data_IF_478595629158
#
_entry.id   IF_478595629158
#
_cell.length_a   1.000
_cell.length_b   1.000
_cell.length_c   1.000
_cell.angle_alpha   90.00
_cell.angle_beta   90.00
_cell.angle_gamma   90.00
#
_symmetry.space_group_name_H-M   'P 1'
#
loop_
_entity.id
_entity.type
_entity.pdbx_description
1 polymer ?
#
# COMPACT_ATOMS: atom_id res chain seq x y z
N UNK A 1 -7.24 30.69 -32.42
CA UNK A 1 -6.47 29.81 -31.71
C UNK A 1 -5.67 30.43 -30.59
N UNK A 2 -6.27 30.32 -29.20
CA UNK A 2 -5.36 30.91 -27.93
C UNK A 2 -3.93 30.10 -28.44
N UNK A 3 -2.74 30.91 -27.98
CA UNK A 3 -1.88 30.87 -27.47
C UNK A 3 -1.59 30.15 -26.27
N UNK A 4 -1.83 29.55 -25.97
CA UNK A 4 -1.22 29.02 -24.93
C UNK A 4 0.18 29.24 -24.12
N UNK A 5 0.75 29.76 -23.11
CA UNK A 5 1.60 30.17 -22.41
C UNK A 5 1.87 29.74 -21.20
N UNK A 6 3.03 28.94 -20.95
CA UNK A 6 3.72 28.49 -19.50
C UNK A 6 3.80 29.75 -18.72
N UNK A 7 3.69 29.59 -17.47
CA UNK A 7 3.77 31.01 -16.49
C UNK A 7 5.16 31.48 -16.83
N UNK A 8 5.74 30.98 -17.11
CA UNK A 8 7.58 31.68 -17.37
C UNK A 8 7.00 32.28 -19.22
N UNK A 9 5.96 32.58 -19.47
CA UNK A 9 5.56 33.09 -20.85
C UNK A 9 6.15 32.38 -22.09
N UNK A 10 6.51 31.32 -21.78
CA UNK A 10 7.47 30.28 -22.61
C UNK A 10 6.12 29.62 -23.84
N UNK A 11 5.82 30.00 -24.82
CA UNK A 11 4.62 29.29 -25.89
C UNK A 11 4.69 27.72 -25.36
N UNK A 12 3.35 27.46 -25.14
CA UNK A 12 3.16 26.04 -25.16
C UNK A 12 2.72 24.92 -26.54
N UNK A 13 3.30 24.13 -27.19
CA UNK A 13 2.94 23.45 -28.01
C UNK A 13 2.46 22.27 -27.69
N UNK A 14 1.24 22.56 -28.18
CA UNK A 14 -0.18 21.56 -28.06
C UNK A 14 0.60 19.86 -28.51
N UNK A 15 0.82 18.47 -28.11
CA UNK A 15 1.47 17.61 -28.39
C UNK A 15 0.64 16.85 -28.84
N UNK A 16 -0.83 16.70 -28.31
CA UNK A 16 -1.77 16.10 -29.01
C UNK A 16 -3.37 17.23 -28.37
N UNK A 17 -4.08 16.70 -29.59
CA UNK A 17 -5.51 16.49 -29.02
C UNK A 17 -6.06 16.00 -29.31
N UNK A 18 -7.09 15.52 -28.66
CA UNK A 18 -8.46 14.46 -28.66
C UNK A 18 -9.53 15.08 -29.30
N UNK A 19 -10.47 15.45 -29.83
CA UNK A 19 -11.87 15.71 -29.93
C UNK A 19 -12.85 14.40 -29.89
N UNK A 20 -13.47 14.41 -28.57
CA UNK A 20 -14.64 13.42 -28.62
C UNK A 20 -15.32 13.97 -28.78
N UNK A 21 -15.87 13.73 -29.92
CA UNK A 21 -17.38 13.87 -30.41
C UNK A 21 -18.65 12.99 -29.64
N UNK A 22 -19.47 14.07 -28.72
CA UNK A 22 -20.53 13.35 -28.12
C UNK A 22 -21.50 12.89 -29.20
N UNK A 23 -21.30 11.76 -28.87
CA UNK A 23 -22.05 10.46 -29.46
C UNK A 23 -23.81 11.06 -28.95
N UNK A 24 -24.55 10.69 -30.25
CA UNK A 24 -26.04 11.60 -29.81
C UNK A 24 -26.59 10.39 -28.95
N UNK A 25 -26.32 9.34 -29.01
CA UNK A 25 -26.86 8.16 -27.99
C UNK A 25 -26.59 8.37 -26.74
N UNK A 26 -26.61 9.15 -26.01
CA UNK A 26 -26.04 9.17 -24.48
C UNK A 26 -26.54 8.58 -23.38
N UNK A 27 -26.68 7.17 -23.66
CA UNK A 27 -26.35 5.85 -22.33
C UNK A 27 -24.87 5.83 -22.01
N UNK A 28 -24.41 7.26 -21.43
CA UNK A 28 -22.89 6.21 -20.68
C UNK A 28 -23.23 5.24 -20.10
N UNK A 29 -22.09 3.64 -21.19
CA UNK A 29 -22.44 2.46 -20.70
C UNK A 29 -21.65 2.95 -19.48
N UNK A 30 -21.92 2.36 -17.72
CA UNK A 30 -21.07 2.76 -16.67
C UNK A 30 -21.20 1.51 -16.88
N UNK A 31 -19.12 0.98 -16.72
CA UNK A 31 -18.44 -0.15 -16.98
C UNK A 31 -17.88 -0.04 -15.59
N UNK A 32 -18.69 -1.15 -15.13
CA UNK A 32 -19.09 -1.61 -13.69
C UNK A 32 -17.38 -2.33 -13.68
N UNK A 33 -16.32 -1.28 -12.64
CA UNK A 33 -15.06 -1.42 -12.59
C UNK A 33 -15.04 -2.82 -11.06
N UNK A 34 -14.71 -4.00 -11.74
CA UNK A 34 -14.51 -4.48 -10.18
C UNK A 34 -13.64 -4.19 -9.52
N UNK A 35 -13.61 -4.42 -8.40
CA UNK A 35 -12.80 -3.81 -7.59
C UNK A 35 -12.09 -5.42 -6.69
N UNK A 36 -10.87 -5.49 -6.44
CA UNK A 36 -10.99 -6.51 -4.92
C UNK A 36 -10.34 -5.78 -4.08
N UNK A 37 -9.87 -6.66 -3.36
CA UNK A 37 -9.42 -5.93 -1.96
C UNK A 37 -7.98 -6.79 -1.22
N UNK A 38 -6.93 -5.73 -1.46
CA UNK A 38 -5.65 -6.31 -0.21
C UNK A 38 -5.84 -5.44 0.77
N UNK A 39 -5.78 -5.85 2.16
CA UNK A 39 -5.63 -5.57 3.63
C UNK A 39 -3.81 -4.99 3.81
N UNK A 40 -3.94 -3.84 4.25
CA UNK A 40 -2.78 -3.67 5.02
C UNK A 40 -2.73 -3.65 6.65
N UNK A 41 -2.39 -4.38 7.54
CA UNK A 41 -2.52 -4.32 8.62
C UNK A 41 -1.10 -4.02 9.23
N UNK A 42 -1.48 -3.11 10.47
CA UNK A 42 -0.73 -2.03 11.29
C UNK A 42 -0.79 -2.15 12.64
N UNK A 43 0.45 -3.00 12.91
CA UNK A 43 0.29 -3.35 14.60
C UNK A 43 0.95 -2.26 15.65
N UNK A 44 0.51 -2.31 16.54
CA UNK A 44 1.41 -1.49 17.91
C UNK A 44 2.65 -1.46 17.94
N UNK A 45 3.26 -0.75 18.39
CA UNK A 45 4.88 -0.50 18.70
C UNK A 45 4.40 -1.56 20.02
N UNK A 46 5.73 -2.08 20.26
CA UNK A 46 5.46 -2.87 21.82
C UNK A 46 7.43 -3.29 21.79
N UNK A 47 8.00 -2.63 23.18
CA UNK A 47 9.30 -2.91 23.26
C UNK A 47 9.61 -4.39 23.94
N UNK A 48 8.68 -5.35 23.08
CA UNK A 48 8.92 -7.09 23.33
C UNK A 48 10.37 -7.33 22.32
N UNK A 49 10.48 -7.01 21.86
CA UNK A 49 11.34 -7.74 20.59
C UNK A 49 12.33 -6.68 20.14
N UNK A 50 13.73 -7.23 18.97
CA UNK A 50 14.58 -5.83 18.86
C UNK A 50 13.64 -5.97 17.15
N UNK A 51 13.53 -4.82 16.97
CA UNK A 51 12.60 -4.34 15.46
C UNK A 51 10.91 -4.02 15.83
N UNK A 52 10.59 -4.68 16.99
CA UNK A 52 8.84 -4.72 17.20
C UNK A 52 8.81 -3.42 17.92
N UNK A 53 9.83 -2.46 18.43
CA UNK A 53 9.60 -1.34 19.32
C UNK A 53 8.90 0.02 18.20
N UNK A 54 9.18 -0.14 16.68
CA UNK A 54 8.66 0.77 16.07
C UNK A 54 7.21 0.33 15.14
N UNK A 55 6.61 -0.30 15.87
CA UNK A 55 5.38 -1.38 15.21
C UNK A 55 5.70 -2.46 14.10
N UNK A 56 5.01 -3.10 13.67
CA UNK A 56 4.73 -3.79 12.32
C UNK A 56 3.56 -3.47 11.26
N UNK A 57 3.99 -4.36 10.22
CA UNK A 57 3.13 -4.44 9.32
C UNK A 57 3.50 -5.38 8.38
N UNK A 58 2.03 -5.74 7.74
CA UNK A 58 1.77 -6.72 7.05
C UNK A 58 0.92 -6.73 5.81
N UNK A 59 0.79 -7.19 4.85
CA UNK A 59 -0.49 -7.35 3.37
C UNK A 59 -1.09 -8.50 3.67
N UNK A 60 -1.91 -8.41 3.55
CA UNK A 60 -2.97 -9.61 3.67
C UNK A 60 -3.78 -9.60 2.23
N UNK A 61 -3.58 -10.89 1.59
CA UNK A 61 -4.25 -10.82 0.09
C UNK A 61 -5.31 -12.51 0.02
N UNK A 62 -6.21 -12.64 0.36
CA UNK A 62 -6.98 -13.60 -0.33
C UNK A 62 -6.78 -14.53 0.65
N UNK A 63 -7.17 -14.06 2.25
CA UNK A 63 -6.94 -13.94 3.59
C UNK A 63 -5.45 -14.94 4.24
N UNK A 64 -4.39 -14.84 3.22
CA UNK A 64 -2.88 -15.16 3.23
C UNK A 64 -2.16 -14.00 3.58
N UNK A 65 -1.27 -13.52 4.68
CA UNK A 65 -0.97 -13.08 5.26
C UNK A 65 0.73 -12.62 4.84
N UNK A 66 1.52 -12.23 4.25
CA UNK A 66 2.86 -12.10 3.73
C UNK A 66 3.71 -10.50 4.61
N UNK A 67 4.15 -11.40 5.73
CA UNK A 67 5.20 -10.02 6.37
C UNK A 67 6.96 -10.46 6.01
N UNK A 68 7.20 -9.24 6.57
CA UNK A 68 8.55 -8.64 6.30
C UNK A 68 9.30 -8.44 7.89
N UNK A 69 9.52 -9.72 8.15
CA UNK A 69 10.33 -9.61 9.68
C UNK A 69 11.94 -9.86 9.65
N UNK A 70 12.40 -9.90 10.59
CA UNK A 70 13.76 -10.27 10.49
C UNK A 70 13.68 -11.93 10.99
N UNK A 71 14.39 -13.16 10.28
CA UNK A 71 15.21 -12.53 9.42
C UNK A 71 14.88 -12.55 7.55
N UNK A 72 13.90 -12.69 7.36
CA UNK A 72 13.10 -12.71 6.37
C UNK A 72 11.99 -12.49 6.18
N UNK A 73 11.07 -12.85 5.13
CA UNK A 73 9.71 -12.87 4.51
C UNK A 73 8.98 -14.14 5.28
N UNK A 74 8.16 -13.88 6.23
CA UNK A 74 6.87 -14.97 6.11
C UNK A 74 5.75 -15.20 5.76
N UNK A 75 4.77 -15.85 5.56
CA UNK A 75 3.72 -16.32 4.97
C UNK A 75 2.78 -17.24 6.21
N UNK A 76 1.78 -16.48 6.34
CA UNK A 76 0.52 -17.20 7.11
C UNK A 76 -0.36 -16.92 7.01
N UNK A 77 -1.49 -17.44 7.71
CA UNK A 77 -3.04 -17.10 7.23
C UNK A 77 -3.02 -15.75 8.65
N UNK A 78 -4.15 -15.35 7.69
CA UNK A 78 -4.82 -13.74 8.48
C UNK A 78 -4.90 -13.98 9.82
N UNK A 79 -5.86 -15.26 10.01
CA UNK A 79 -6.10 -15.67 11.56
C UNK A 79 -5.22 -15.70 12.42
N UNK A 80 -4.14 -16.95 11.93
CA UNK A 80 -2.70 -17.48 13.08
C UNK A 80 -2.14 -15.82 13.03
N UNK A 81 -1.58 -15.45 12.42
CA UNK A 81 -1.11 -13.99 11.95
C UNK A 81 -1.76 -13.36 13.32
N UNK A 82 -3.01 -12.80 13.32
CA UNK A 82 -3.66 -12.05 14.01
C UNK A 82 -3.79 -12.24 15.50
N UNK A 83 -3.78 -13.82 15.43
CA UNK A 83 -3.56 -14.17 17.36
C UNK A 83 -2.23 -14.32 17.31
N UNK A 84 -0.94 -13.81 16.64
CA UNK A 84 0.32 -13.78 17.14
C UNK A 84 0.14 -12.37 17.85
N UNK A 85 -0.29 -11.14 16.89
CA UNK A 85 -0.03 -9.82 17.11
C UNK A 85 -1.32 -9.87 18.76
N UNK A 86 -2.07 -10.43 18.65
CA UNK A 86 -3.28 -9.76 19.75
C UNK A 86 -2.95 -10.80 21.03
N UNK A 87 -2.86 -11.74 20.92
CA UNK A 87 -2.61 -12.86 22.25
C UNK A 87 -1.31 -13.18 22.60
N UNK A 88 -0.12 -12.99 21.64
CA UNK A 88 1.06 -13.73 22.08
C UNK A 88 1.83 -12.11 21.93
N UNK A 89 1.58 -11.34 21.67
CA UNK A 89 2.37 -10.26 21.68
C UNK A 89 1.48 -8.81 22.04
N UNK A 90 0.61 -8.88 22.72
CA UNK A 90 -0.66 -8.21 23.49
C UNK A 90 -0.25 -6.44 22.43
N UNK A 91 -0.87 -7.08 21.26
CA UNK A 91 -0.87 -5.48 20.11
C UNK A 91 -2.01 -5.15 19.93
N UNK A 92 -2.37 -4.04 19.88
CA UNK A 92 -3.95 -3.29 18.66
C UNK A 92 -2.79 -3.38 17.39
N UNK A 93 -3.90 -3.56 16.37
CA UNK A 93 -3.75 -4.20 15.04
C UNK A 93 -5.00 -3.15 14.30
N UNK A 94 -4.37 -2.44 13.18
CA UNK A 94 -5.63 -2.32 12.68
C UNK A 94 -5.38 -2.11 11.22
N UNK A 95 -6.43 -2.97 10.56
CA UNK A 95 -6.26 -3.34 9.12
C UNK A 95 -7.29 -2.33 8.18
N UNK A 96 -6.24 -1.73 7.12
CA UNK A 96 -6.48 -1.00 5.75
C UNK A 96 -6.98 -1.65 4.58
N UNK A 97 -8.54 -1.63 4.15
CA UNK A 97 -8.38 -2.31 3.00
C UNK A 97 -8.13 -1.36 2.31
N UNK A 98 -7.79 -1.83 1.09
CA UNK A 98 -7.35 -1.14 -0.42
C UNK A 98 -7.80 -1.67 -1.66
N UNK A 99 -8.63 -0.53 -1.98
CA UNK A 99 -9.64 -1.15 -3.72
C UNK A 99 -8.18 -1.68 -4.72
N UNK A 100 -7.90 -2.32 -5.08
CA UNK A 100 -7.30 -2.68 -6.16
C UNK A 100 -8.54 -3.24 -7.57
N UNK A 101 -7.83 -3.18 -8.46
CA UNK A 101 -7.84 -4.11 -9.47
C UNK A 101 -7.43 -5.84 -9.80
N UNK A 102 -7.95 -6.71 -10.49
CA UNK A 102 -7.22 -7.83 -10.60
C UNK A 102 -5.78 -7.97 -10.80
N UNK A 103 -5.62 -6.62 -12.06
CA UNK A 103 -4.72 -6.69 -12.63
C UNK A 103 -3.44 -6.09 -11.39
N UNK A 104 -3.57 -5.04 -10.74
CA UNK A 104 -2.91 -4.52 -9.90
C UNK A 104 -2.74 -5.53 -8.77
N UNK A 105 -3.97 -6.37 -7.85
CA UNK A 105 -3.47 -7.50 -7.31
C UNK A 105 -2.37 -8.60 -7.45
N UNK A 106 -2.13 -9.10 -9.25
CA UNK A 106 -1.46 -10.03 -9.42
C UNK A 106 -0.28 -9.49 -9.20
N UNK A 107 -0.29 -8.16 -9.60
CA UNK A 107 1.20 -7.38 -9.74
C UNK A 107 1.65 -7.34 -8.23
N UNK A 108 1.01 -6.98 -7.29
CA UNK A 108 1.21 -6.93 -6.41
C UNK A 108 2.04 -8.70 -5.39
N UNK A 109 0.97 -9.24 -5.57
CA UNK A 109 1.25 -10.79 -5.19
C UNK A 109 2.66 -11.58 -6.34
N UNK A 110 2.79 -10.68 -7.47
CA UNK A 110 4.43 -11.07 -8.21
C UNK A 110 5.52 -10.61 -7.87
N UNK A 111 5.08 -9.20 -7.00
CA UNK A 111 6.16 -8.48 -6.35
C UNK A 111 6.86 -9.34 -4.95
N UNK A 112 5.49 -9.58 -4.22
CA UNK A 112 5.80 -10.30 -2.92
C UNK A 112 6.91 -11.32 -3.18
N UNK A 113 6.57 -12.24 -3.91
CA UNK A 113 7.04 -13.44 -4.10
C UNK A 113 8.13 -13.77 -4.83
N UNK A 114 8.72 -12.60 -5.52
CA UNK A 114 9.93 -12.41 -6.01
C UNK A 114 10.59 -11.63 -4.73
N UNK A 115 10.31 -10.47 -4.05
CA UNK A 115 11.09 -10.47 -3.00
C UNK A 115 11.45 -11.54 -1.49
N UNK A 116 10.39 -12.32 -1.37
CA UNK A 116 10.25 -13.87 -1.04
C UNK A 116 11.21 -14.40 -1.28
N UNK A 117 11.57 -14.65 -2.88
CA UNK A 117 12.77 -15.34 -3.29
C UNK A 117 14.38 -14.91 -2.99
N UNK A 118 14.31 -13.49 -3.06
CA UNK A 118 15.49 -12.65 -3.07
C UNK A 118 16.08 -13.12 -1.51
N UNK A 119 15.16 -12.75 -0.63
CA UNK A 119 15.42 -12.58 0.93
C UNK A 119 16.82 -11.93 1.31
N UNK A 120 16.36 -11.06 0.50
CA UNK A 120 17.43 -9.69 1.34
C UNK A 120 17.31 -9.25 2.27
N UNK A 121 18.39 -9.22 3.13
CA UNK A 121 18.77 -8.82 4.36
C UNK A 121 18.00 -7.46 4.94
N UNK A 122 17.43 -7.66 5.86
CA UNK A 122 16.40 -6.95 6.81
C UNK A 122 17.24 -5.66 6.97
N UNK A 123 16.58 -4.60 6.93
CA UNK A 123 17.19 -3.32 7.37
C UNK A 123 15.88 -2.31 7.42
N UNK A 124 16.32 -1.68 8.89
CA UNK A 124 15.14 -0.80 9.22
C UNK A 124 15.10 0.77 8.20
N UNK A 125 16.24 1.19 7.87
CA UNK A 125 16.06 2.74 6.74
C UNK A 125 15.77 2.21 5.42
N UNK A 126 16.18 0.62 4.69
CA UNK A 126 15.60 0.82 3.78
C UNK A 126 15.08 -0.76 3.28
N UNK A 127 14.81 -1.49 4.01
CA UNK A 127 14.62 -2.80 3.66
C UNK A 127 13.43 -3.32 4.95
N UNK A 128 12.59 -2.45 5.46
CA UNK A 128 11.76 -2.35 6.84
C UNK A 128 10.52 -3.33 6.01
N UNK A 129 9.32 -3.84 7.39
CA UNK A 129 8.32 -4.37 6.61
C UNK A 129 7.57 -3.15 5.90
N UNK A 130 7.67 -2.02 6.62
CA UNK A 130 6.78 -0.39 6.38
C UNK A 130 7.57 -0.03 5.12
N UNK A 131 8.43 0.11 4.52
CA UNK A 131 9.14 -0.09 3.45
C UNK A 131 9.10 -0.47 1.78
N UNK A 132 9.26 -1.93 2.30
CA UNK A 132 8.19 -3.13 1.42
C UNK A 132 7.04 -2.86 0.91
N UNK A 133 6.29 -2.34 1.49
CA UNK A 133 4.88 -2.18 1.71
C UNK A 133 4.53 -0.71 0.99
N UNK A 134 5.08 0.08 1.25
CA UNK A 134 5.43 0.97 0.25
C UNK A 134 5.95 1.03 -1.19
N UNK A 135 6.90 0.69 -1.18
CA UNK A 135 7.36 -0.01 -3.21
C UNK A 135 6.63 -0.87 -3.37
N UNK A 136 6.49 -1.99 -2.83
CA UNK A 136 5.39 -3.18 -3.39
C UNK A 136 3.88 -2.60 -4.40
N UNK A 137 3.30 -1.14 -3.26
CA UNK A 137 2.17 -0.65 -3.94
C UNK A 137 2.69 0.28 -4.70
N UNK A 138 3.84 0.84 -4.61
CA UNK A 138 4.42 1.65 -5.60
C UNK A 138 4.08 0.93 -7.21
N UNK A 139 5.04 0.00 -7.17
CA UNK A 139 4.50 -0.67 -8.45
C UNK A 139 3.00 -0.82 -9.50
N UNK A 140 2.23 -0.46 -8.45
CA UNK A 140 1.16 -0.64 -9.06
C UNK A 140 0.51 0.54 -9.16
N UNK A 141 1.39 1.88 -8.75
CA UNK A 141 0.50 3.32 -8.80
C UNK A 141 -0.21 3.70 -7.71
N UNK A 142 0.25 3.41 -6.60
CA UNK A 142 -0.56 2.93 -5.34
C UNK A 142 0.31 3.57 -4.29
N UNK A 143 0.55 5.11 -3.84
CA UNK A 143 0.87 5.78 -2.59
C UNK A 143 0.36 5.48 -1.67
N UNK A 144 0.75 4.98 -0.43
CA UNK A 144 0.29 4.39 1.07
C UNK A 144 1.39 4.72 1.66
N UNK A 145 2.39 6.04 1.52
CA UNK A 145 3.20 6.62 2.60
C UNK A 145 2.89 8.14 2.62
N UNK A 146 3.18 8.85 3.27
CA UNK A 146 2.62 9.88 3.27
C UNK A 146 3.98 10.81 2.80
N UNK A 147 3.73 11.41 1.58
CA UNK A 147 4.28 11.95 0.35
C UNK A 147 5.46 13.11 1.25
N UNK A 148 4.91 13.62 2.34
CA UNK A 148 5.74 14.79 3.03
C UNK A 148 6.89 14.05 3.62
N UNK A 149 7.19 12.72 3.91
CA UNK A 149 8.59 12.54 4.29
C UNK A 149 9.41 11.55 3.52
N UNK A 150 8.97 12.10 2.30
CA UNK A 150 10.21 11.02 1.46
C UNK A 150 11.58 11.14 1.12
N UNK A 151 11.70 12.88 1.85
CA UNK A 151 13.04 12.84 2.11
C UNK A 151 13.84 12.15 3.21
N UNK A 152 13.21 11.43 4.04
CA UNK A 152 13.54 10.62 5.00
C UNK A 152 13.63 9.14 4.33
N UNK A 153 14.67 8.70 3.90
CA UNK A 153 15.05 7.35 3.62
C UNK A 153 14.85 6.03 4.21
N UNK A 154 13.62 6.41 5.82
CA UNK A 154 12.58 5.75 6.58
C UNK A 154 11.20 5.47 6.54
N UNK A 155 10.55 4.73 5.98
CA UNK A 155 9.02 4.72 6.05
C UNK A 155 8.79 3.82 7.52
N UNK A 156 8.00 4.55 8.34
CA UNK A 156 7.72 4.02 9.71
C UNK A 156 6.25 3.33 9.90
N UNK A 157 5.68 2.65 10.38
CA UNK A 157 4.50 1.94 10.24
C UNK A 157 3.20 3.15 10.20
N UNK A 158 3.64 4.18 11.30
CA UNK A 158 2.88 5.33 11.09
C UNK A 158 2.77 6.19 10.04
N UNK A 159 3.94 6.72 8.97
CA UNK A 159 3.95 7.18 7.90
C UNK A 159 2.50 6.40 6.88
N UNK A 160 3.17 5.02 7.02
CA UNK A 160 1.80 4.38 6.14
C UNK A 160 0.29 4.57 6.92
N UNK A 161 0.07 4.06 7.70
CA UNK A 161 -0.98 4.42 8.34
C UNK A 161 -1.67 6.09 8.01
N UNK A 162 -0.67 7.05 7.91
CA UNK A 162 -0.95 8.89 7.34
C UNK A 162 -1.36 8.48 5.97
N UNK A 163 -0.45 7.98 5.12
CA UNK A 163 -0.54 7.83 3.55
C UNK A 163 -2.03 7.13 3.34
N UNK A 164 -2.29 6.01 3.80
CA UNK A 164 -3.07 5.27 3.55
C UNK A 164 -4.73 5.63 3.86
N UNK A 165 -4.69 6.20 5.10
CA UNK A 165 -5.84 7.11 5.28
C UNK A 165 -6.42 8.31 4.66
N UNK A 166 -5.55 8.72 3.82
CA UNK A 166 -5.61 9.64 2.73
C UNK A 166 -5.47 9.03 1.81
N UNK A 167 -5.67 7.96 1.88
CA UNK A 167 -5.99 7.81 -0.07
C UNK A 167 -7.17 7.30 -0.90
N UNK A 168 -7.51 7.77 -1.31
CA UNK A 168 -8.82 7.68 -2.48
C UNK A 168 -9.13 5.83 -2.80
N UNK A 169 -8.20 5.64 -2.38
CA UNK A 169 -8.10 3.56 -2.36
C UNK A 169 -9.09 2.99 -1.64
N UNK A 170 -8.55 3.58 -0.19
CA UNK A 170 -9.37 3.04 1.56
C UNK A 170 -10.98 2.20 0.95
N UNK A 171 -10.87 1.75 1.15
CA UNK A 171 -12.55 1.13 1.73
C UNK A 171 -12.82 0.62 3.00
N UNK A 172 -12.27 0.53 3.97
CA UNK A 172 -12.74 0.34 5.34
C UNK A 172 -11.28 -0.19 5.44
N UNK A 173 -12.05 0.62 7.32
CA UNK A 173 -10.79 0.11 8.18
C UNK A 173 -11.26 -1.16 9.19
N UNK A 174 -10.63 -1.84 9.97
CA UNK A 174 -10.77 -2.56 11.28
C UNK A 174 -10.05 -2.42 12.01
N UNK A 175 -10.47 -3.07 13.00
CA UNK A 175 -9.70 -2.60 14.28
C UNK A 175 -10.09 -4.20 15.28
N UNK A 176 -8.60 -4.51 15.58
CA UNK A 176 -8.51 -5.68 15.74
C UNK A 176 -7.68 -5.69 17.32
N UNK A 177 -8.28 -5.53 18.32
CA UNK A 177 -7.84 -5.28 19.52
C UNK A 177 -7.10 -6.30 20.20
N UNK A 178 -5.69 -5.61 21.49
CA UNK A 178 -5.05 -7.09 21.90
C UNK A 178 -6.02 -7.79 23.02
N UNK A 179 -6.06 -9.17 23.17
CA UNK A 179 -6.27 -9.68 24.36
C UNK A 179 -5.74 -10.48 25.11
#
# INVERSE_FOLDING_TARGET
>A
MENLKSENGKPLNRIASKTTTPTTNNKAKKIPIQFEIVEIIISDSIAASMGSQFGHTAIVIDNIEYGRAHPGWDKDTKEHYLYRQQVAMHRDSWGYEIKVTSAEKQKILKEINKRMREQKDYSFFNNSCSSNIAEIFETVGIKVHDPRFEFLDTISPADLMMGIKHSNRLARENVYPKK
#
